data_IF_719872541216
#
_entry.id   IF_719872541216
#
_cell.length_a   1.000
_cell.length_b   1.000
_cell.length_c   1.000
_cell.angle_alpha   90.00
_cell.angle_beta   90.00
_cell.angle_gamma   90.00
#
_symmetry.space_group_name_H-M   'P 1'
#
loop_
_entity.id
_entity.type
_entity.pdbx_description
1 polymer ?
#
# COMPACT_ATOMS: atom_id res chain seq x y z
N UNK A 1 -9.84 -10.82 18.29
CA UNK A 1 -8.77 -11.19 17.38
C UNK A 1 -8.96 -12.03 16.14
N UNK A 2 -9.91 -12.96 16.72
CA UNK A 2 -9.78 -14.31 15.82
C UNK A 2 -10.31 -13.45 14.06
N UNK A 3 -11.51 -12.68 14.26
CA UNK A 3 -11.93 -12.19 13.40
C UNK A 3 -11.18 -11.41 12.59
N UNK A 4 -10.14 -10.59 12.86
CA UNK A 4 -9.98 -10.05 12.38
C UNK A 4 -7.84 -10.35 12.18
N UNK A 5 -7.70 -11.74 12.61
CA UNK A 5 -6.45 -12.36 12.05
C UNK A 5 -7.22 -13.06 11.22
N UNK A 6 -8.45 -13.68 10.65
CA UNK A 6 -9.02 -14.34 9.87
C UNK A 6 -9.31 -13.62 8.04
N UNK A 7 -10.04 -12.19 8.64
CA UNK A 7 -10.03 -11.26 7.74
C UNK A 7 -8.66 -10.82 6.97
N UNK A 8 -6.95 -10.59 7.78
CA UNK A 8 -6.08 -10.02 7.20
C UNK A 8 -5.61 -11.44 6.43
N UNK A 9 -5.69 -12.93 6.84
CA UNK A 9 -4.73 -13.86 6.24
C UNK A 9 -5.55 -14.20 5.19
N UNK A 10 -7.35 -13.64 5.01
CA UNK A 10 -7.98 -14.22 3.59
C UNK A 10 -7.36 -12.77 2.67
N UNK A 11 -7.49 -11.59 2.75
CA UNK A 11 -6.92 -10.69 2.04
C UNK A 11 -5.56 -10.68 1.50
N UNK A 12 -4.55 -11.09 2.45
CA UNK A 12 -3.71 -11.89 2.28
C UNK A 12 -3.32 -12.92 1.17
N UNK A 13 -4.10 -14.14 1.11
CA UNK A 13 -4.12 -15.30 0.19
C UNK A 13 -5.20 -14.34 -1.06
N UNK A 14 -5.89 -13.99 -0.91
CA UNK A 14 -6.83 -12.96 -1.92
C UNK A 14 -5.43 -12.34 -3.19
N UNK A 15 -4.79 -11.65 -2.53
CA UNK A 15 -4.00 -10.89 -3.12
C UNK A 15 -2.63 -11.75 -3.62
N UNK A 16 -2.20 -13.08 -3.23
CA UNK A 16 -1.46 -14.00 -3.27
C UNK A 16 -2.04 -14.68 -4.89
N UNK A 17 -3.28 -15.31 -4.97
CA UNK A 17 -3.84 -15.98 -5.38
C UNK A 17 -4.23 -14.71 -7.01
N UNK A 18 -4.86 -13.41 -6.74
CA UNK A 18 -4.80 -12.47 -8.14
C UNK A 18 -3.18 -12.30 -8.99
N UNK A 19 -2.28 -12.32 -8.62
CA UNK A 19 -0.83 -12.33 -8.36
C UNK A 19 -0.70 -13.49 -9.20
N UNK A 20 -0.73 -14.64 -8.87
CA UNK A 20 -0.61 -16.01 -9.45
C UNK A 20 -1.27 -16.24 -10.47
N UNK A 21 -2.93 -15.81 -10.66
CA UNK A 21 -4.03 -15.62 -11.62
C UNK A 21 -3.52 -14.93 -13.10
N UNK A 22 -3.00 -14.19 -12.18
CA UNK A 22 -2.73 -13.55 -13.71
C UNK A 22 -1.01 -12.84 -13.93
N UNK A 23 -0.14 -13.58 -12.61
CA UNK A 23 1.40 -14.47 -13.09
C UNK A 23 2.02 -12.35 -13.53
N UNK A 24 1.26 -11.70 -12.57
CA UNK A 24 1.86 -10.50 -12.30
C UNK A 24 2.16 -10.14 -11.02
N UNK A 25 3.53 -9.81 -10.99
CA UNK A 25 4.00 -9.46 -9.41
C UNK A 25 4.11 -8.17 -8.86
N UNK A 26 3.52 -7.21 -9.79
CA UNK A 26 3.00 -5.99 -9.60
C UNK A 26 2.72 -5.08 -11.18
N UNK A 27 1.29 -4.92 -11.21
CA UNK A 27 1.22 -4.39 -12.57
C UNK A 27 1.37 -2.86 -12.54
N UNK A 28 1.68 -2.49 -11.42
CA UNK A 28 2.36 -0.67 -11.62
C UNK A 28 3.61 -0.60 -11.78
N UNK A 29 4.00 -1.29 -11.10
CA UNK A 29 5.82 -0.98 -11.67
C UNK A 29 5.78 -1.94 -13.04
N UNK A 30 5.18 -2.88 -13.40
CA UNK A 30 5.33 -3.61 -14.88
C UNK A 30 4.93 -2.75 -15.96
N UNK A 31 3.76 -2.01 -15.38
CA UNK A 31 3.35 -0.61 -16.65
C UNK A 31 5.13 0.90 -16.74
N UNK A 32 4.94 0.77 -15.45
CA UNK A 32 6.14 1.67 -15.06
C UNK A 32 7.65 1.45 -16.13
N UNK A 33 7.98 0.11 -15.83
CA UNK A 33 8.69 -0.26 -16.45
C UNK A 33 8.85 -0.25 -18.40
N UNK A 34 7.07 -0.38 -18.66
CA UNK A 34 7.15 -0.87 -20.24
C UNK A 34 7.02 0.29 -20.21
N UNK A 35 6.42 1.99 -19.86
CA UNK A 35 6.09 2.83 -20.37
C UNK A 35 7.99 3.74 -20.43
N UNK A 36 8.86 3.28 -19.68
CA UNK A 36 10.26 3.73 -19.81
C UNK A 36 10.80 2.93 -21.15
N UNK A 37 10.02 1.99 -21.35
CA UNK A 37 10.92 1.14 -22.70
C UNK A 37 9.76 1.69 -23.52
N UNK A 38 8.56 2.32 -23.51
CA UNK A 38 8.39 2.94 -24.81
C UNK A 38 8.65 4.84 -24.91
N UNK A 39 9.53 5.01 -23.77
CA UNK A 39 10.01 6.44 -23.76
C UNK A 39 11.13 6.46 -24.35
N UNK A 40 12.00 5.47 -24.17
CA UNK A 40 13.46 4.79 -25.09
C UNK A 40 13.24 4.64 -26.64
N UNK A 41 12.07 4.07 -26.99
CA UNK A 41 11.79 3.57 -28.40
C UNK A 41 11.23 5.04 -29.50
N UNK A 42 10.59 6.13 -28.22
CA UNK A 42 10.11 7.33 -28.87
C UNK A 42 11.64 8.42 -28.78
N UNK A 43 12.14 8.22 -27.99
CA UNK A 43 13.95 8.81 -28.07
C UNK A 43 14.13 8.13 -29.64
N UNK A 44 14.61 7.13 -29.77
CA UNK A 44 15.13 6.28 -30.64
C UNK A 44 14.39 6.89 -32.28
N UNK A 45 13.46 6.99 -32.13
CA UNK A 45 12.32 7.60 -33.33
C UNK A 45 12.78 9.18 -33.78
N UNK A 46 12.68 9.50 -32.43
CA UNK A 46 13.14 10.95 -32.89
C UNK A 46 14.74 11.30 -33.41
N UNK A 47 15.42 10.82 -33.30
CA UNK A 47 16.85 10.57 -33.29
C UNK A 47 16.52 9.73 -35.46
N UNK A 48 16.73 8.81 -34.78
CA UNK A 48 16.18 8.52 -36.69
C UNK A 48 15.37 9.11 -37.75
N UNK A 49 14.24 10.00 -37.38
CA UNK A 49 13.45 11.38 -37.84
C UNK A 49 14.57 12.22 -38.19
N UNK A 50 15.17 12.95 -37.12
CA UNK A 50 16.33 13.76 -37.05
C UNK A 50 17.16 13.40 -38.38
N UNK A 51 17.86 12.52 -37.99
CA UNK A 51 18.73 11.89 -39.06
C UNK A 51 18.62 11.66 -40.69
N UNK A 52 17.35 11.37 -40.68
CA UNK A 52 16.52 11.43 -42.04
C UNK A 52 16.20 12.72 -42.86
N UNK A 53 16.23 13.70 -41.67
CA UNK A 53 15.93 15.10 -42.11
C UNK A 53 17.19 15.88 -42.49
N UNK A 54 18.35 15.25 -42.03
CA UNK A 54 19.96 16.25 -42.45
C UNK A 54 20.24 15.53 -43.39
N UNK A 55 19.97 14.12 -43.83
CA UNK A 55 20.39 13.63 -44.67
C UNK A 55 19.50 13.82 -46.02
N UNK A 56 18.20 13.96 -45.90
CA UNK A 56 17.53 14.78 -46.89
C UNK A 56 17.87 15.86 -47.23
N UNK A 57 17.88 17.00 -46.40
CA UNK A 57 18.80 18.21 -46.74
C UNK A 57 20.12 18.50 -47.41
N UNK A 58 21.01 17.53 -47.06
CA UNK A 58 22.41 17.20 -47.86
C UNK A 58 22.19 16.31 -49.19
N UNK A 59 21.20 15.53 -49.26
CA UNK A 59 21.46 14.94 -50.64
C UNK A 59 19.73 14.21 -50.93
N UNK A 60 19.26 14.85 -52.03
CA UNK A 60 17.68 14.29 -52.05
C UNK A 60 17.79 12.39 -52.44
N UNK A 61 18.75 12.34 -53.28
CA UNK A 61 19.19 10.64 -53.62
C UNK A 61 19.64 9.97 -52.70
N UNK A 62 20.14 10.27 -51.01
CA UNK A 62 20.97 9.16 -50.58
C UNK A 62 20.58 7.65 -50.61
N UNK A 63 21.19 7.16 -50.95
CA UNK A 63 21.01 5.58 -50.45
C UNK A 63 20.26 5.20 -49.18
N UNK A 64 20.73 6.19 -47.88
CA UNK A 64 20.49 5.65 -46.52
C UNK A 64 19.06 6.07 -46.51
N UNK A 65 18.14 7.33 -47.03
CA UNK A 65 16.87 7.64 -47.05
C UNK A 65 15.51 6.46 -46.68
N UNK A 66 15.68 5.47 -48.07
CA UNK A 66 14.94 4.72 -48.11
C UNK A 66 14.82 3.32 -46.27
N UNK A 67 16.20 3.19 -45.70
CA UNK A 67 16.76 2.13 -44.68
C UNK A 67 16.57 3.13 -43.46
N UNK A 68 16.26 4.66 -43.38
CA UNK A 68 15.64 5.73 -42.41
C UNK A 68 14.19 5.52 -42.22
N UNK A 69 13.70 5.66 -42.89
CA UNK A 69 12.21 5.68 -43.49
C UNK A 69 11.61 4.17 -42.70
N UNK A 70 12.05 2.95 -43.54
CA UNK A 70 12.33 1.62 -42.97
C UNK A 70 11.93 1.53 -41.43
N UNK A 71 13.12 2.18 -40.64
CA UNK A 71 13.70 2.00 -39.52
C UNK A 71 12.32 2.90 -38.34
N UNK A 72 12.26 3.90 -38.85
CA UNK A 72 11.36 5.02 -38.47
C UNK A 72 9.63 4.55 -38.38
N UNK A 73 9.44 3.54 -39.38
CA UNK A 73 8.18 3.12 -39.62
C UNK A 73 8.07 1.52 -38.55
N UNK A 74 9.25 0.63 -38.48
CA UNK A 74 8.83 -0.12 -37.76
C UNK A 74 8.70 0.23 -36.23
N UNK A 75 10.04 1.08 -35.68
CA UNK A 75 9.29 1.96 -34.59
C UNK A 75 8.65 2.06 -33.82
N UNK A 76 7.78 2.93 -35.34
CA UNK A 76 6.44 3.86 -34.76
C UNK A 76 5.20 2.75 -34.39
N UNK A 77 5.49 1.63 -35.61
CA UNK A 77 4.68 0.16 -34.87
C UNK A 77 5.30 -0.50 -33.91
N UNK A 78 5.99 -0.59 -33.34
CA UNK A 78 6.35 -0.91 -31.84
C UNK A 78 6.44 -0.52 -30.75
N UNK A 79 6.47 0.88 -31.08
CA UNK A 79 6.05 1.94 -29.80
C UNK A 79 4.03 2.04 -29.90
N UNK A 80 3.75 1.62 -30.83
CA UNK A 80 1.98 1.33 -30.97
C UNK A 80 1.70 0.30 -30.60
N UNK A 81 2.37 -0.98 -30.83
CA UNK A 81 2.50 -2.36 -29.87
C UNK A 81 2.76 -2.68 -28.34
N UNK A 82 3.38 -1.48 -27.72
CA UNK A 82 3.96 -1.56 -26.38
C UNK A 82 2.72 -0.36 -25.75
N UNK A 83 2.71 0.62 -26.44
CA UNK A 83 1.14 1.25 -26.07
C UNK A 83 -0.12 0.54 -25.43
N UNK A 84 -0.20 -0.37 -26.50
CA UNK A 84 -1.58 -0.95 -26.56
C UNK A 84 -1.07 -2.07 -24.99
N UNK A 85 -0.74 -2.57 -25.01
CA UNK A 85 0.03 -3.38 -23.91
C UNK A 85 -0.19 -2.38 -22.04
N UNK A 86 0.33 -1.32 -22.47
CA UNK A 86 -0.12 -0.31 -20.99
C UNK A 86 -1.70 0.05 -20.99
N UNK A 87 -2.11 0.31 -22.15
CA UNK A 87 -3.39 0.99 -22.38
C UNK A 87 -4.59 0.91 -23.09
N UNK A 88 -4.42 0.05 -24.15
CA UNK A 88 -4.93 0.48 -25.44
C UNK A 88 -6.10 -1.41 -25.29
N UNK A 89 -6.04 -2.08 -24.25
CA UNK A 89 -7.33 -3.82 -25.20
C UNK A 89 -7.80 -3.59 -23.00
N UNK A 90 -8.70 -4.83 -22.95
CA UNK A 90 -9.39 -5.19 -21.64
C UNK A 90 -7.98 -5.95 -20.82
N UNK A 91 -7.35 -6.46 -21.84
CA UNK A 91 -6.19 -7.29 -21.32
C UNK A 91 -4.39 -6.13 -21.05
N UNK A 92 -4.73 -5.04 -21.29
CA UNK A 92 -3.81 -4.02 -20.58
C UNK A 92 -3.96 -3.87 -19.27
N UNK A 93 -2.14 -3.25 -19.21
CA UNK A 93 -2.06 -3.10 -17.53
C UNK A 93 -3.23 -1.93 -17.19
N UNK A 94 -3.71 -1.04 -17.86
CA UNK A 94 -4.11 -0.06 -17.13
C UNK A 94 -5.77 -0.59 -16.61
N UNK A 95 -6.33 -1.55 -17.52
CA UNK A 95 -7.48 -2.40 -16.84
C UNK A 95 -7.69 -3.20 -15.64
N UNK A 96 -6.36 -3.65 -15.29
CA UNK A 96 -5.97 -4.32 -13.65
C UNK A 96 -5.77 -3.60 -13.04
N UNK A 97 -5.04 -2.55 -12.94
CA UNK A 97 -4.93 -1.69 -11.54
C UNK A 97 -5.92 -1.52 -11.28
N UNK A 98 -6.85 -1.29 -11.03
CA UNK A 98 -8.60 -0.81 -10.19
C UNK A 98 -9.01 -2.10 -9.30
N UNK A 99 -8.60 -3.18 -10.06
CA UNK A 99 -8.86 -4.50 -9.25
C UNK A 99 -7.84 -4.57 -8.28
N UNK A 100 -6.07 -4.49 -8.62
CA UNK A 100 -5.16 -4.45 -7.84
C UNK A 100 -5.52 -3.69 -6.88
N UNK A 101 -5.89 -2.20 -7.36
CA UNK A 101 -5.66 -1.16 -5.86
C UNK A 101 -6.77 -1.32 -5.22
N UNK A 102 -8.05 -2.50 -5.22
CA UNK A 102 -9.05 -2.55 -4.40
C UNK A 102 -8.33 -3.81 -3.74
N UNK A 103 -7.48 -4.90 -4.28
CA UNK A 103 -7.27 -5.85 -2.85
C UNK A 103 -6.20 -5.56 -2.39
N UNK A 104 -4.99 -4.58 -2.68
CA UNK A 104 -4.13 -3.97 -2.23
C UNK A 104 -4.98 -3.35 -0.80
N UNK A 105 -5.72 -2.30 -1.20
CA UNK A 105 -6.20 -1.35 -0.39
C UNK A 105 -6.79 -2.80 1.05
N UNK A 106 -7.91 -3.54 0.63
CA UNK A 106 -8.38 -4.57 1.63
C UNK A 106 -7.27 -5.21 2.50
N UNK A 107 -6.04 -5.67 2.07
CA UNK A 107 -4.90 -6.52 2.69
C UNK A 107 -4.81 -4.58 3.39
N UNK A 108 -4.37 -4.11 3.15
CA UNK A 108 -3.89 -2.67 3.94
C UNK A 108 -4.83 -2.44 4.83
N UNK A 109 -6.30 -2.55 4.49
CA UNK A 109 -7.34 -2.06 5.81
C UNK A 109 -7.49 -3.40 6.58
N UNK A 110 -7.32 -4.43 6.50
CA UNK A 110 -6.93 -5.75 7.35
C UNK A 110 -5.79 -6.00 8.18
N UNK A 111 -4.72 -5.45 7.52
CA UNK A 111 -3.20 -5.25 8.51
C UNK A 111 -3.58 -4.21 9.62
N UNK A 112 -4.39 -2.66 9.19
CA UNK A 112 -4.32 -1.74 10.14
C UNK A 112 -5.44 -2.38 11.44
N UNK A 113 -6.63 -2.85 10.51
CA UNK A 113 -7.35 -3.54 11.77
C UNK A 113 -7.17 -4.33 12.48
N UNK A 114 -5.70 -5.50 11.93
CA UNK A 114 -5.48 -6.61 13.52
C UNK A 114 -4.52 -5.45 14.43
N UNK A 115 -3.76 -4.70 13.63
CA UNK A 115 -3.05 -3.63 14.56
C UNK A 115 -3.91 -3.17 16.10
N UNK A 116 -5.43 -2.58 15.60
CA UNK A 116 -5.81 -1.68 16.47
C UNK A 116 -6.55 -2.78 17.06
N UNK A 117 -6.92 -3.92 16.99
CA UNK A 117 -7.31 -4.97 17.59
C UNK A 117 -6.63 -5.50 18.91
N UNK A 118 -4.89 -5.65 18.14
CA UNK A 118 -3.60 -6.04 19.28
C UNK A 118 -3.96 -4.95 20.14
N UNK A 119 -3.30 -3.63 19.70
CA UNK A 119 -3.13 -2.53 20.82
C UNK A 119 -4.40 -2.67 22.16
N UNK A 120 -5.60 -3.23 21.58
CA UNK A 120 -6.81 -2.69 22.20
C UNK A 120 -7.09 -3.87 23.46
N UNK A 121 -6.03 -4.86 23.09
CA UNK A 121 -6.05 -6.33 24.04
C UNK A 121 -5.09 -5.96 24.86
N UNK A 122 -3.85 -5.25 24.14
CA UNK A 122 -2.83 -5.46 25.35
C UNK A 122 -3.24 -3.86 26.42
N UNK A 123 -3.98 -3.15 25.72
CA UNK A 123 -4.56 -2.20 26.73
C UNK A 123 -5.98 -2.86 27.74
N UNK A 124 -6.50 -3.82 27.45
CA UNK A 124 -7.27 -4.39 28.06
C UNK A 124 -6.52 -5.27 29.27
N UNK A 125 -5.20 -5.71 28.65
CA UNK A 125 -4.74 -6.55 29.95
C UNK A 125 -3.90 -5.32 30.90
N UNK A 126 -3.48 -4.21 30.10
CA UNK A 126 -2.88 -3.64 31.09
C UNK A 126 -3.89 -3.32 32.46
N UNK A 127 -5.29 -2.57 32.22
CA UNK A 127 -6.25 -2.00 32.27
C UNK A 127 -6.90 -3.56 33.61
N UNK A 128 -6.52 -4.58 33.48
CA UNK A 128 -6.84 -5.96 34.33
C UNK A 128 -6.02 -6.38 35.08
N UNK A 129 -4.61 -6.07 35.23
CA UNK A 129 -3.58 -5.94 35.88
C UNK A 129 -3.57 -5.14 36.84
N UNK A 130 -3.64 -3.36 36.35
CA UNK A 130 -3.81 -2.60 37.12
C UNK A 130 -5.38 -2.46 38.53
N UNK A 131 -6.33 -2.87 37.87
CA UNK A 131 -7.56 -3.12 38.74
C UNK A 131 -7.27 -4.08 39.46
N UNK A 132 -6.40 -5.60 38.91
CA UNK A 132 -6.15 -6.51 40.23
C UNK A 132 -5.19 -6.29 41.70
N UNK A 133 -4.22 -4.92 40.61
CA UNK A 133 -3.23 -4.31 41.61
C UNK A 133 -3.74 -3.21 42.97
N UNK A 134 -5.29 -2.59 42.23
CA UNK A 134 -6.29 -1.62 43.00
C UNK A 134 -6.54 -2.02 43.98
N UNK A 135 -6.69 -3.37 44.80
CA UNK A 135 -7.75 -4.20 45.08
C UNK A 135 -7.10 -4.87 46.55
N UNK A 136 -5.45 -4.01 46.33
CA UNK A 136 -4.57 -4.96 47.96
C UNK A 136 -4.78 -3.39 48.68
N UNK A 137 -5.59 -3.51 49.72
CA UNK A 137 -5.34 -2.89 50.95
C UNK A 137 -5.04 -1.39 51.40
N UNK A 138 -6.68 -0.38 51.15
CA UNK A 138 -7.20 0.37 51.35
C UNK A 138 -6.84 0.44 52.83
N UNK A 139 -5.72 0.91 53.60
CA UNK A 139 -5.79 0.63 54.72
C UNK A 139 -5.76 -0.43 56.04
N UNK A 140 -4.66 -0.62 56.72
CA UNK A 140 -4.60 -1.03 58.10
C UNK A 140 -5.63 -0.35 59.12
N UNK A 141 -6.53 -0.87 59.70
CA UNK A 141 -7.48 -0.19 60.58
C UNK A 141 -6.23 0.55 61.96
N UNK A 142 -6.23 2.03 61.58
CA UNK A 142 -5.74 2.81 62.56
C UNK A 142 -6.89 2.66 63.97
N UNK A 143 -5.70 2.31 64.87
CA UNK A 143 -6.98 2.76 66.61
C UNK A 143 -7.03 3.76 66.56
N UNK A 144 -8.34 4.56 67.20
CA UNK A 144 -8.57 6.43 67.23
C UNK A 144 -7.59 6.80 68.66
N UNK A 145 -6.95 7.72 68.16
CA UNK A 145 -6.03 8.24 68.94
C UNK A 145 -6.55 8.88 70.35
N UNK A 146 -7.47 9.26 70.24
CA UNK A 146 -8.50 10.64 71.01
C UNK A 146 -9.78 10.42 71.43
N UNK A 147 -10.36 10.00 72.72
CA UNK A 147 -11.62 9.87 72.93
C UNK A 147 -12.55 11.44 72.91
N UNK A 148 -13.27 11.78 71.61
CA UNK A 148 -13.94 13.11 71.71
C UNK A 148 -15.71 13.05 72.29
N UNK A 149 -15.03 13.24 74.05
CA UNK A 149 -15.80 13.65 75.04
C UNK A 149 -17.59 13.42 75.09
N UNK A 150 -18.18 13.60 75.89
CA UNK A 150 -18.44 14.39 76.61
C UNK A 150 -18.41 14.57 78.35
N UNK A 151 -17.90 15.37 78.64
CA UNK A 151 -17.50 15.67 80.57
C UNK A 151 -18.56 15.85 81.37
N UNK A 152 -18.78 15.05 82.38
CA UNK A 152 -19.49 15.03 83.89
C UNK A 152 -20.79 15.94 83.97
N UNK A 153 -21.99 15.47 84.81
CA UNK A 153 -22.97 16.12 85.59
C UNK A 153 -21.98 16.17 86.94
N UNK A 154 -22.20 17.06 87.30
CA UNK A 154 -21.80 17.34 88.94
C UNK A 154 -22.28 16.87 90.07
N UNK A 155 -22.16 16.19 91.39
CA UNK A 155 -22.42 15.90 92.44
C UNK A 155 -23.70 17.43 93.17
N UNK A 156 -24.70 17.02 93.41
CA UNK A 156 -25.12 17.83 94.13
C UNK A 156 -26.49 16.91 94.96
N UNK A 157 -25.70 16.87 96.34
CA UNK A 157 -26.80 16.39 97.57
C UNK A 157 -25.65 16.27 98.81
#
# INVERSE_FOLDING_TARGET
MDSAEQQERAAVLALSKYRNDKSLYDPIKQSDLQIQEVGALQAELLATRKQLADVRAMARDNPQIPVLENRARILSGTIGSEMAKVAGDRSSLSSKVPQYEGITLDRDFAAKYLQVALDSLEQARANAMSQQLYIERIAQPNQPDVAIEPKALRNVA
#
